data_IF_165669993116
#
_entry.id   IF_165669993116
#
_cell.length_a   1.000
_cell.length_b   1.000
_cell.length_c   1.000
_cell.angle_alpha   90.00
_cell.angle_beta   90.00
_cell.angle_gamma   90.00
#
_symmetry.space_group_name_H-M   'P 1'
#
loop_
_entity.id
_entity.type
_entity.pdbx_description
1 polymer ?
#
# COMPACT_ATOMS: atom_id res chain seq x y z
N UNK A 1 -3.98 18.06 -19.90
CA UNK A 1 -4.05 17.62 -21.00
C UNK A 1 -2.70 16.59 -21.42
N UNK A 2 -1.34 17.72 -21.96
CA UNK A 2 -0.53 17.46 -22.57
C UNK A 2 0.24 16.53 -21.46
N UNK A 3 0.44 16.61 -20.51
CA UNK A 3 0.42 15.54 -19.30
C UNK A 3 0.60 14.36 -19.38
N UNK A 4 -0.60 13.77 -19.31
CA UNK A 4 -1.64 12.31 -19.38
C UNK A 4 -1.40 12.02 -20.72
N UNK A 5 -1.14 13.01 -21.78
CA UNK A 5 -1.04 11.81 -23.40
C UNK A 5 0.86 11.61 -23.37
N UNK A 6 1.83 12.00 -22.92
CA UNK A 6 2.61 11.95 -22.63
C UNK A 6 3.34 11.18 -21.81
N UNK A 7 2.64 10.41 -20.63
CA UNK A 7 3.08 10.43 -19.53
C UNK A 7 2.22 8.58 -19.12
N UNK A 8 0.97 8.90 -19.58
CA UNK A 8 -0.15 8.05 -19.63
C UNK A 8 -0.02 6.98 -20.99
N UNK A 9 0.42 5.70 -21.22
CA UNK A 9 -0.02 4.85 -22.06
C UNK A 9 -1.22 4.02 -21.65
N UNK A 10 -2.33 3.95 -22.31
CA UNK A 10 -3.59 3.96 -22.29
C UNK A 10 -3.82 2.23 -22.56
N UNK A 11 -3.05 1.41 -23.20
CA UNK A 11 -3.04 -0.05 -23.46
C UNK A 11 -2.77 -0.41 -21.95
N UNK A 12 -1.71 0.02 -21.64
CA UNK A 12 -1.57 -0.86 -20.07
C UNK A 12 -1.73 -0.35 -18.87
N UNK A 13 -2.93 0.56 -19.13
CA UNK A 13 -3.64 1.56 -17.82
C UNK A 13 -4.69 0.73 -17.96
N UNK A 14 -5.34 -0.15 -16.50
CA UNK A 14 -6.85 -0.55 -16.58
C UNK A 14 -7.63 0.50 -16.26
N UNK A 15 -7.23 1.73 -15.28
CA UNK A 15 -8.21 2.72 -15.24
C UNK A 15 -7.53 4.13 -14.85
N UNK A 16 -7.55 4.91 -15.05
CA UNK A 16 -7.56 6.77 -14.92
C UNK A 16 -8.47 6.92 -13.87
N UNK A 17 -7.45 7.67 -12.83
CA UNK A 17 -8.25 8.45 -11.34
C UNK A 17 -8.07 9.50 -11.80
N UNK A 18 -9.63 10.55 -11.87
CA UNK A 18 -9.28 11.68 -11.68
C UNK A 18 -10.29 11.87 -10.19
N UNK A 19 -9.26 12.80 -9.65
CA UNK A 19 -9.88 13.45 -8.33
C UNK A 19 -9.02 14.55 -7.91
N UNK A 20 -10.19 15.66 -7.09
CA UNK A 20 -10.01 17.07 -6.80
C UNK A 20 -10.77 17.13 -5.42
N UNK A 21 -10.63 17.56 -4.50
CA UNK A 21 -11.86 18.66 -3.46
C UNK A 21 -12.69 19.15 -4.22
N UNK A 22 -13.94 19.24 -4.54
CA UNK A 22 -15.58 19.31 -4.65
C UNK A 22 -15.51 19.34 -6.42
N UNK A 23 -15.86 20.17 -7.32
CA UNK A 23 -16.43 19.68 -8.33
C UNK A 23 -15.38 19.91 -9.57
N UNK A 24 -13.61 20.71 -9.64
CA UNK A 24 -12.56 20.67 -10.81
C UNK A 24 -12.38 18.94 -11.43
N UNK A 25 -13.11 18.08 -10.83
CA UNK A 25 -12.69 17.03 -11.27
C UNK A 25 -13.38 16.61 -12.52
N UNK A 26 -14.74 17.00 -12.16
CA UNK A 26 -15.81 17.37 -12.94
C UNK A 26 -15.51 18.03 -14.22
N UNK A 27 -15.54 19.37 -14.23
CA UNK A 27 -15.34 20.67 -14.84
C UNK A 27 -14.38 19.79 -15.58
N UNK A 28 -12.86 19.99 -15.21
CA UNK A 28 -11.95 19.31 -15.69
C UNK A 28 -11.91 17.99 -16.76
N UNK A 29 -13.15 16.96 -16.52
CA UNK A 29 -12.80 16.28 -17.04
C UNK A 29 -13.73 16.02 -18.81
N UNK A 30 -15.08 17.36 -17.87
CA UNK A 30 -15.60 17.53 -19.52
C UNK A 30 -15.00 18.42 -20.35
N UNK A 31 -13.86 19.49 -19.96
CA UNK A 31 -13.05 20.10 -20.71
C UNK A 31 -12.39 19.25 -21.53
N UNK A 32 -11.24 17.97 -20.72
CA UNK A 32 -10.62 17.11 -21.59
C UNK A 32 -11.39 16.50 -22.52
N UNK A 33 -12.52 15.98 -22.42
CA UNK A 33 -13.37 15.43 -23.43
C UNK A 33 -14.28 16.35 -24.82
N UNK A 34 -13.98 17.79 -24.13
CA UNK A 34 -14.70 18.99 -25.27
C UNK A 34 -13.03 19.06 -25.72
N UNK A 35 -11.91 18.95 -25.32
CA UNK A 35 -10.74 19.67 -26.19
C UNK A 35 -10.48 18.06 -26.91
N UNK A 36 -10.29 16.63 -26.43
CA UNK A 36 -10.14 15.73 -26.97
C UNK A 36 -11.47 15.65 -28.56
N UNK A 37 -12.55 16.06 -28.70
CA UNK A 37 -12.97 15.96 -29.68
C UNK A 37 -12.54 17.13 -31.03
N UNK A 38 -12.51 18.89 -30.24
CA UNK A 38 -11.67 19.38 -31.08
C UNK A 38 -10.52 19.22 -31.74
N UNK A 39 -9.70 18.17 -31.14
CA UNK A 39 -8.39 17.55 -31.73
C UNK A 39 -8.62 16.20 -32.38
N UNK A 40 -9.58 15.79 -32.37
CA UNK A 40 -9.98 14.35 -33.25
C UNK A 40 -8.56 13.56 -32.59
N UNK A 41 -8.70 13.64 -31.21
CA UNK A 41 -7.76 12.82 -30.23
C UNK A 41 -8.44 11.20 -30.33
N UNK A 42 -8.35 9.97 -31.11
CA UNK A 42 -9.05 8.98 -30.86
C UNK A 42 -8.85 8.31 -29.54
N UNK A 43 -7.66 8.28 -29.11
CA UNK A 43 -7.02 7.49 -28.03
C UNK A 43 -8.00 7.92 -26.65
N UNK A 44 -7.98 9.36 -26.68
CA UNK A 44 -9.09 10.04 -25.72
C UNK A 44 -10.39 9.40 -25.39
N UNK A 45 -10.55 9.07 -26.89
CA UNK A 45 -12.04 9.47 -27.18
C UNK A 45 -12.35 7.80 -26.46
N UNK A 46 -11.33 6.81 -27.27
CA UNK A 46 -12.07 5.34 -27.19
C UNK A 46 -11.77 4.60 -25.88
N UNK A 47 -10.97 5.48 -24.82
CA UNK A 47 -10.90 5.21 -23.50
C UNK A 47 -11.23 5.82 -22.47
N UNK A 48 -12.31 6.69 -22.92
CA UNK A 48 -13.66 7.63 -21.96
C UNK A 48 -13.65 6.74 -20.57
N UNK A 49 -14.25 5.99 -21.11
CA UNK A 49 -14.93 4.76 -20.18
C UNK A 49 -13.94 4.26 -19.27
N UNK A 50 -12.54 4.58 -19.43
CA UNK A 50 -11.17 3.87 -18.28
C UNK A 50 -11.04 5.40 -17.35
N UNK A 51 -11.91 6.05 -17.33
CA UNK A 51 -11.65 7.28 -16.87
C UNK A 51 -12.70 7.19 -15.87
N UNK A 52 -12.27 7.32 -14.38
CA UNK A 52 -13.05 6.90 -13.25
C UNK A 52 -12.94 8.46 -12.37
N UNK A 53 -14.12 9.20 -11.70
CA UNK A 53 -13.87 10.72 -11.07
C UNK A 53 -14.27 10.27 -9.77
N UNK A 54 -13.62 11.05 -8.78
CA UNK A 54 -13.16 10.72 -7.08
C UNK A 54 -13.06 11.53 -6.74
N UNK A 55 -13.64 11.78 -5.48
CA UNK A 55 -12.91 12.67 -4.07
C UNK A 55 -12.04 12.38 -3.93
N UNK A 56 -11.11 13.83 -3.39
CA UNK A 56 -10.12 13.84 -2.95
C UNK A 56 -10.09 15.11 -1.73
N UNK A 57 -9.91 14.84 -0.50
CA UNK A 57 -9.54 15.94 0.44
C UNK A 57 -9.18 17.00 0.10
N UNK A 58 -7.72 16.41 -0.66
CA UNK A 58 -6.61 17.42 -1.52
C UNK A 58 -5.68 17.06 -2.95
N UNK A 59 -5.46 17.73 -3.01
CA UNK A 59 -4.71 17.94 -4.50
C UNK A 59 -3.00 17.35 -4.31
N UNK A 60 -3.05 16.77 -3.06
CA UNK A 60 -1.42 16.26 -2.79
C UNK A 60 -1.19 14.91 -2.29
N UNK A 61 -0.25 14.24 -2.72
CA UNK A 61 -0.01 13.01 -2.72
C UNK A 61 -0.36 12.22 -1.58
N UNK A 62 -1.01 12.86 -0.74
CA UNK A 62 -1.44 11.53 0.58
C UNK A 62 -3.17 11.74 0.01
N UNK A 63 -3.34 12.64 -0.64
CA UNK A 63 -4.73 12.24 -0.95
C UNK A 63 -5.50 10.79 -2.08
N UNK A 64 -4.15 10.66 -2.71
CA UNK A 64 -3.93 9.08 -3.59
C UNK A 64 -4.25 8.11 -2.39
N UNK A 65 -4.27 7.67 -0.87
CA UNK A 65 -4.38 7.01 -0.14
C UNK A 65 -5.81 7.21 0.17
N UNK A 66 -6.38 8.53 0.42
CA UNK A 66 -7.61 8.63 0.68
C UNK A 66 -8.74 7.32 -0.42
N UNK A 67 -8.39 7.87 -1.65
CA UNK A 67 -8.96 7.32 -2.77
C UNK A 67 -9.25 6.13 -2.85
N UNK A 68 -7.52 5.58 -2.71
CA UNK A 68 -7.43 4.20 -3.07
C UNK A 68 -8.32 3.16 -2.10
N UNK A 69 -8.56 3.76 -0.77
CA UNK A 69 -9.38 3.43 0.03
C UNK A 69 -10.56 3.16 -0.19
N UNK A 70 -10.92 4.21 -1.00
CA UNK A 70 -12.70 4.19 -1.32
C UNK A 70 -13.15 2.89 -1.81
N UNK A 71 -13.97 2.33 -1.16
CA UNK A 71 -15.04 1.11 -1.32
C UNK A 71 -15.34 1.14 -2.86
N UNK A 72 -15.79 2.65 -3.34
CA UNK A 72 -16.47 2.56 -5.29
C UNK A 72 -14.91 2.26 -5.52
N UNK A 73 -13.71 2.58 -5.26
CA UNK A 73 -12.52 2.52 -6.13
C UNK A 73 -12.07 1.15 -6.08
N UNK A 74 -12.22 0.91 -4.62
CA UNK A 74 -11.46 -0.61 -4.40
C UNK A 74 -12.66 -2.15 -5.17
N UNK A 75 -13.67 -2.10 -5.82
CA UNK A 75 -14.07 -2.95 -6.47
C UNK A 75 -13.58 -2.82 -7.72
N UNK A 76 -12.95 -1.39 -8.64
CA UNK A 76 -12.75 -1.21 -9.52
C UNK A 76 -11.31 -1.81 -9.33
N UNK A 77 -10.25 -1.58 -9.03
CA UNK A 77 -8.82 -1.78 -8.38
C UNK A 77 -8.62 -2.86 -7.72
N UNK A 78 -9.21 -3.92 -7.02
CA UNK A 78 -9.08 -5.31 -6.23
C UNK A 78 -8.33 -5.71 -7.41
N UNK A 79 -8.10 -5.86 -8.37
CA UNK A 79 -7.30 -6.19 -9.49
C UNK A 79 -5.67 -5.73 -9.61
N UNK A 80 -5.33 -4.89 -8.95
CA UNK A 80 -4.04 -4.32 -8.50
C UNK A 80 -3.72 -4.52 -7.54
N UNK A 81 -2.16 -4.66 -7.18
CA UNK A 81 -1.47 -5.02 -6.55
C UNK A 81 -1.31 -4.06 -5.67
N UNK A 82 -1.31 -2.12 -5.56
CA UNK A 82 -1.40 -1.56 -5.05
C UNK A 82 -2.67 -1.42 -3.71
N UNK A 83 -3.75 -1.83 -4.44
CA UNK A 83 -4.97 -2.04 -3.44
C UNK A 83 -5.28 -2.92 -2.33
N UNK A 84 -4.25 -4.05 -2.64
CA UNK A 84 -4.02 -5.15 -2.24
C UNK A 84 -3.06 -4.66 -1.04
N UNK A 85 -1.62 -4.01 -1.38
CA UNK A 85 -0.89 -3.35 -0.28
C UNK A 85 -1.84 -2.41 0.66
N UNK A 86 -2.53 -1.40 0.01
CA UNK A 86 -3.39 -0.54 0.72
C UNK A 86 -4.57 -1.26 2.17
N UNK A 87 -5.18 -2.52 1.31
CA UNK A 87 -6.31 -3.21 2.49
C UNK A 87 -5.80 -4.25 3.28
N UNK A 88 -3.93 -4.47 2.98
CA UNK A 88 -3.21 -5.33 4.51
C UNK A 88 -2.94 -4.47 5.29
N UNK A 89 -2.34 -2.84 4.94
CA UNK A 89 -1.99 -2.11 6.09
C UNK A 89 -3.02 -1.25 6.82
N UNK A 90 -4.30 -1.17 6.18
CA UNK A 90 -5.86 -1.13 6.92
C UNK A 90 -5.84 -1.96 7.50
N UNK A 91 -5.91 -2.74 7.16
CA UNK A 91 -6.19 -4.43 8.13
C UNK A 91 -5.20 -4.41 9.15
N UNK A 92 -3.82 -4.31 9.09
CA UNK A 92 -3.13 -4.05 10.18
C UNK A 92 -3.36 -3.00 11.24
N UNK A 93 -3.90 -1.73 11.07
CA UNK A 93 -4.01 -0.59 12.00
C UNK A 93 -5.39 -0.75 12.56
N UNK A 94 -6.32 -1.59 12.03
CA UNK A 94 -8.23 -2.32 12.61
C UNK A 94 -7.16 -3.26 13.56
N UNK A 95 -6.54 -4.03 13.40
CA UNK A 95 -6.40 -5.22 14.34
C UNK A 95 -5.01 -4.54 15.55
N UNK A 96 -4.57 -3.48 14.91
CA UNK A 96 -3.65 -2.58 16.00
C UNK A 96 -5.08 -2.09 16.99
N UNK A 97 -5.92 -1.47 16.57
CA UNK A 97 -6.92 -1.26 17.72
C UNK A 97 -7.97 -1.89 18.21
N UNK A 98 -8.72 -3.10 17.42
CA UNK A 98 -9.41 -3.74 18.21
C UNK A 98 -8.77 -4.98 18.64
N UNK A 99 -7.84 -5.89 18.80
CA UNK A 99 -6.70 -6.71 19.44
C UNK A 99 -5.16 -6.67 18.91
N UNK A 100 -4.75 -5.66 19.56
CA UNK A 100 -3.12 -5.42 19.94
C UNK A 100 -2.24 -6.60 19.87
N UNK A 101 -2.91 -7.46 20.57
CA UNK A 101 -1.88 -8.86 20.74
C UNK A 101 -1.77 -9.63 19.33
N UNK A 102 -2.43 -9.24 18.29
CA UNK A 102 -2.36 -9.51 17.10
C UNK A 102 -1.44 -9.47 16.02
N UNK A 103 -1.26 -7.53 16.14
CA UNK A 103 -0.40 -7.06 15.18
C UNK A 103 0.85 -6.62 15.70
N UNK A 104 1.73 -7.07 15.65
CA UNK A 104 3.39 -6.73 15.59
C UNK A 104 4.17 -6.28 14.85
N UNK A 105 4.85 -5.07 15.36
CA UNK A 105 5.67 -4.47 14.38
C UNK A 105 7.44 -4.46 15.11
N UNK A 106 8.45 -4.32 14.02
CA UNK A 106 9.44 -4.42 14.43
C UNK A 106 10.03 -5.99 14.34
N UNK A 107 11.70 -5.98 14.08
CA UNK A 107 12.31 -7.05 13.85
C UNK A 107 12.12 -8.57 14.73
N UNK A 108 12.82 -7.96 16.28
CA UNK A 108 12.17 -8.95 17.15
C UNK A 108 11.03 -9.62 17.49
N UNK A 109 9.82 -8.97 17.49
CA UNK A 109 8.23 -9.05 17.46
C UNK A 109 8.21 -10.67 16.30
N UNK A 110 8.24 -9.67 15.39
CA UNK A 110 8.15 -10.64 13.93
C UNK A 110 8.37 -12.34 13.96
N UNK A 111 10.07 -12.10 14.45
CA UNK A 111 10.92 -13.36 14.75
C UNK A 111 10.20 -14.23 15.54
N UNK A 112 9.98 -13.70 16.85
CA UNK A 112 9.13 -14.41 17.48
C UNK A 112 7.86 -15.10 17.36
N UNK A 113 7.02 -14.17 16.93
CA UNK A 113 5.64 -14.76 16.19
C UNK A 113 5.88 -15.76 14.89
N UNK A 114 7.12 -15.53 14.05
CA UNK A 114 7.67 -16.63 13.65
C UNK A 114 7.94 -17.80 13.70
N UNK A 115 8.82 -17.76 15.05
CA UNK A 115 8.88 -19.00 15.84
C UNK A 115 8.20 -19.64 16.05
N UNK A 116 6.97 -18.90 16.67
CA UNK A 116 5.54 -19.44 17.49
C UNK A 116 5.03 -19.81 15.91
N UNK A 117 5.14 -19.74 14.95
CA UNK A 117 4.01 -20.34 13.56
C UNK A 117 3.54 -19.39 13.46
N UNK A 118 2.78 -18.08 14.12
CA UNK A 118 1.47 -17.52 14.44
C UNK A 118 0.99 -16.35 13.06
N UNK A 119 2.29 -16.18 12.01
CA UNK A 119 1.94 -14.89 11.30
C UNK A 119 1.56 -15.68 10.53
N UNK A 120 0.09 -14.74 10.09
CA UNK A 120 -1.13 -14.78 8.76
C UNK A 120 0.31 -13.97 7.66
N UNK A 121 0.04 -12.77 7.67
CA UNK A 121 0.58 -12.27 6.97
C UNK A 121 1.70 -11.08 7.30
N UNK A 122 2.72 -11.18 6.39
CA UNK A 122 4.13 -10.85 6.68
C UNK A 122 4.01 -8.96 6.12
N UNK A 123 4.02 -8.09 6.71
CA UNK A 123 4.15 -6.96 5.55
C UNK A 123 6.11 -5.85 5.83
N UNK A 124 6.58 -6.30 5.01
CA UNK A 124 8.03 -5.66 4.32
C UNK A 124 8.42 -5.05 4.13
N UNK A 125 8.76 -3.54 4.13
CA UNK A 125 9.25 -2.79 2.80
C UNK A 125 10.21 -2.86 1.84
N UNK A 126 10.37 -2.79 0.64
CA UNK A 126 11.38 -3.28 -0.03
C UNK A 126 12.96 -2.11 0.10
N UNK A 127 13.08 -1.50 1.15
CA UNK A 127 14.26 -0.42 0.89
C UNK A 127 15.25 -1.31 2.27
N UNK A 128 14.46 -2.34 2.83
CA UNK A 128 15.33 -3.25 3.88
C UNK A 128 16.18 -4.54 3.03
N UNK A 129 15.65 -4.74 1.90
CA UNK A 129 16.12 -5.32 0.77
C UNK A 129 17.69 -4.90 0.85
N UNK A 130 17.24 -3.46 0.26
CA UNK A 130 18.61 -2.68 -0.27
C UNK A 130 19.70 -2.18 0.95
N UNK A 131 19.59 -2.55 2.20
CA UNK A 131 20.68 -2.17 2.97
C UNK A 131 22.02 -2.19 2.05
N UNK A 132 22.91 -2.04 3.11
CA UNK A 132 24.22 -2.03 2.70
C UNK A 132 24.76 -3.20 3.32
N UNK A 133 24.23 -3.80 4.55
CA UNK A 133 24.34 -4.79 5.40
C UNK A 133 24.44 -6.00 5.08
N UNK A 134 24.80 -7.12 4.18
CA UNK A 134 24.66 -8.22 3.97
C UNK A 134 24.07 -8.59 5.03
N UNK A 135 24.53 -8.86 6.61
CA UNK A 135 23.79 -10.15 7.39
C UNK A 135 22.35 -9.33 8.16
N UNK A 136 22.43 -8.07 7.92
CA UNK A 136 20.37 -8.08 7.87
C UNK A 136 20.00 -8.45 6.79
N UNK A 137 20.19 -8.57 5.79
CA UNK A 137 19.58 -8.76 4.84
C UNK A 137 19.16 -10.37 4.71
N UNK A 138 20.33 -10.62 4.70
CA UNK A 138 19.87 -12.01 4.57
C UNK A 138 19.15 -12.95 5.77
N UNK A 139 18.82 -11.82 6.81
CA UNK A 139 18.11 -11.94 7.93
C UNK A 139 17.01 -11.66 7.21
N UNK A 140 16.26 -10.88 6.85
CA UNK A 140 15.27 -10.54 6.46
C UNK A 140 14.68 -11.59 5.24
N UNK A 141 15.93 -11.77 4.24
CA UNK A 141 15.27 -13.08 3.62
C UNK A 141 14.84 -14.32 3.97
N UNK A 142 15.68 -14.44 5.32
CA UNK A 142 15.19 -15.96 5.84
C UNK A 142 14.10 -15.64 6.14
N UNK A 143 13.79 -14.69 7.28
CA UNK A 143 12.69 -14.69 7.41
C UNK A 143 11.17 -14.75 6.43
N UNK A 144 11.27 -14.25 5.44
CA UNK A 144 10.77 -14.46 4.47
C UNK A 144 10.15 -15.76 4.01
N UNK A 145 11.25 -16.89 3.76
CA UNK A 145 11.05 -17.86 3.26
C UNK A 145 11.17 -18.59 4.57
N UNK A 146 10.44 -18.21 5.52
CA UNK A 146 10.35 -19.27 6.79
C UNK A 146 8.61 -18.95 7.29
N UNK A 147 8.33 -17.76 6.64
CA UNK A 147 7.04 -17.42 6.36
C UNK A 147 6.41 -18.13 5.43
N UNK A 148 7.09 -17.90 4.50
CA UNK A 148 6.25 -18.75 3.31
C UNK A 148 5.96 -20.25 3.57
N UNK A 149 7.19 -21.18 3.91
CA UNK A 149 7.56 -22.46 4.28
C UNK A 149 6.26 -22.61 4.96
N UNK A 150 5.95 -21.56 5.83
CA UNK A 150 4.64 -21.87 7.47
C UNK A 150 3.08 -21.32 6.87
N UNK A 151 3.71 -21.01 5.10
CA UNK A 151 2.44 -20.66 4.50
C UNK A 151 1.19 -19.28 4.84
N UNK A 152 2.18 -18.62 5.23
CA UNK A 152 1.95 -16.93 6.06
C UNK A 152 1.77 -16.12 3.90
N UNK A 153 0.92 -15.41 4.18
CA UNK A 153 0.78 -14.95 2.61
C UNK A 153 2.26 -13.46 3.00
N UNK A 154 3.13 -13.19 1.69
CA UNK A 154 4.14 -12.13 2.33
C UNK A 154 3.72 -10.87 1.22
N UNK A 155 3.60 -9.68 2.04
CA UNK A 155 3.33 -8.59 0.95
C UNK A 155 4.37 -7.69 1.19
N UNK A 156 5.15 -7.62 0.05
CA UNK A 156 6.56 -6.73 -0.26
C UNK A 156 5.90 -5.55 -0.82
N UNK A 157 6.20 -3.91 0.23
CA UNK A 157 5.58 -2.52 0.09
C UNK A 157 6.63 -1.85 -0.78
N UNK A 158 5.89 -0.98 -1.84
CA UNK A 158 7.54 -0.14 -2.11
C UNK A 158 7.60 1.30 -1.50
N UNK A 159 8.69 1.03 -1.15
CA UNK A 159 9.11 2.56 -0.46
C UNK A 159 8.45 3.62 -1.56
N UNK A 160 8.21 3.43 -2.54
CA UNK A 160 8.27 4.75 -3.67
C UNK A 160 6.15 5.08 -3.81
N UNK A 161 5.71 4.03 -2.58
CA UNK A 161 4.49 4.26 -2.53
C UNK A 161 4.16 4.85 -1.31
N UNK A 162 3.07 5.20 -1.02
CA UNK A 162 2.47 5.88 0.44
C UNK A 162 2.24 4.73 1.42
N UNK A 163 1.68 3.51 1.02
CA UNK A 163 2.07 2.69 2.02
C UNK A 163 3.12 2.39 2.46
N UNK A 164 3.94 1.99 1.72
CA UNK A 164 5.67 1.91 2.07
C UNK A 164 6.40 2.99 2.66
N UNK A 165 6.16 4.06 2.91
CA UNK A 165 6.60 5.08 3.51
C UNK A 165 5.53 4.74 4.86
N UNK A 166 4.50 4.65 5.13
CA UNK A 166 3.99 4.33 6.21
C UNK A 166 4.50 3.22 7.09
N UNK A 167 4.50 2.03 6.29
CA UNK A 167 5.41 0.80 7.10
C UNK A 167 6.92 1.02 7.54
N UNK A 168 7.62 1.87 6.67
CA UNK A 168 8.96 2.13 7.18
C UNK A 168 8.83 3.40 8.18
N UNK A 169 7.82 4.11 8.91
CA UNK A 169 7.45 4.72 9.89
C UNK A 169 7.64 3.82 11.42
N UNK A 170 7.21 2.49 10.68
CA UNK A 170 7.00 1.40 11.80
C UNK A 170 7.92 0.12 11.53
N UNK A 171 9.15 0.76 10.92
CA UNK A 171 10.31 0.20 11.30
C UNK A 171 10.12 0.00 10.08
N UNK A 172 9.61 -0.35 9.16
CA UNK A 172 9.73 -1.03 7.53
C UNK A 172 9.54 -2.82 7.95
N UNK A 173 9.20 -3.23 8.73
CA UNK A 173 8.83 -4.67 9.22
C UNK A 173 7.45 -4.76 10.12
N UNK A 174 6.39 -4.93 9.56
CA UNK A 174 4.63 -5.56 10.97
C UNK A 174 4.56 -7.07 10.13
N UNK A 175 3.66 -7.82 10.92
CA UNK A 175 3.00 -8.95 10.88
C UNK A 175 1.45 -8.89 11.51
N UNK A 176 0.77 -9.77 11.21
CA UNK A 176 -0.43 -9.98 11.51
C UNK A 176 -0.72 -11.64 11.54
N UNK A 177 -0.90 -11.56 12.94
CA UNK A 177 -1.36 -13.20 13.63
C UNK A 177 -2.45 -13.27 13.27
N UNK A 178 -2.42 -15.11 13.31
CA UNK A 178 -3.66 -15.91 13.15
C UNK A 178 -4.40 -15.97 14.37
N UNK A 179 -3.66 -15.83 15.41
CA UNK A 179 -3.91 -15.96 17.03
C UNK A 179 -3.18 -14.89 17.52
N UNK A 180 -4.01 -14.64 18.98
CA UNK A 180 -3.25 -13.30 20.15
C UNK A 180 -2.45 -14.19 20.70
N UNK A 181 -0.91 -13.23 21.03
CA UNK A 181 -0.11 -13.53 21.45
C UNK A 181 0.38 -12.37 22.28
N UNK A 182 -0.15 -12.80 24.12
CA UNK A 182 0.30 -11.95 24.79
C UNK A 182 1.38 -11.84 25.06
N UNK A 183 2.06 -12.74 25.11
CA UNK A 183 3.46 -12.59 25.68
C UNK A 183 4.64 -11.97 25.11
N UNK A 184 4.21 -11.20 23.81
CA UNK A 184 5.00 -10.54 23.14
C UNK A 184 4.49 -8.65 23.73
N UNK A 185 3.42 -8.66 24.04
CA UNK A 185 3.19 -7.26 24.63
C UNK A 185 4.24 -6.54 26.04
N UNK A 186 4.65 -7.81 26.66
CA UNK A 186 5.36 -7.48 28.02
C UNK A 186 7.12 -6.97 27.62
N UNK A 187 7.71 -7.31 26.36
CA UNK A 187 9.06 -6.60 25.88
C UNK A 187 8.64 -5.18 25.43
N UNK A 188 7.55 -4.57 25.73
CA UNK A 188 7.68 -2.70 25.49
C UNK A 188 8.15 -1.97 26.15
N UNK A 189 8.63 -2.38 27.13
CA UNK A 189 9.32 -1.69 28.33
C UNK A 189 10.61 -1.37 28.44
N UNK A 190 11.61 -1.85 26.97
CA UNK A 190 12.95 -1.88 27.32
C UNK A 190 13.91 -1.32 26.03
N UNK A 191 13.06 -0.57 24.76
CA UNK A 191 14.02 0.17 23.94
C UNK A 191 13.62 1.77 23.84
N UNK A 192 13.80 2.11 24.78
CA UNK A 192 14.36 3.99 24.96
C UNK A 192 15.62 3.39 25.27
N UNK A 193 16.73 2.78 24.05
CA UNK A 193 17.56 3.14 24.37
C UNK A 193 18.53 2.83 22.73
N UNK A 194 18.74 3.37 22.34
CA UNK A 194 20.34 3.71 21.72
C UNK A 194 20.50 5.03 20.40
N UNK A 195 20.83 6.79 20.73
CA UNK A 195 21.58 7.17 19.78
C UNK A 195 23.02 7.52 20.40
#
# INVERSE_FOLDING_TARGET
MQAIIRHVNFDIVKCVLIASPGFVKDQFFEYMIQAAVKLDNKVLLDNKGKFVLVHASSGFKHSLKEILQDSSIQAKLADTKAAGEVKALDQFYQLLQTEPSRAFYGIKHVEHANEAQAIDTLLISDNLFRCQDVAQRKRYVALVDSVKENGGDVKIFSSLHISGEQLAQLTGVAAILRYPMPELEDEELSSDDEG
#
